data_IF_936030423754
#
_entry.id   IF_936030423754
#
_cell.length_a   1.000
_cell.length_b   1.000
_cell.length_c   1.000
_cell.angle_alpha   90.00
_cell.angle_beta   90.00
_cell.angle_gamma   90.00
#
_symmetry.space_group_name_H-M   'P 1'
#
loop_
_entity.id
_entity.type
_entity.pdbx_description
1 polymer ?
#
# COMPACT_ATOMS: atom_id res chain seq x y z
N UNK A 1 -1.93 -18.09 2.72
CA UNK A 1 -1.61 -16.60 3.21
C UNK A 1 -2.80 -15.80 2.37
N UNK A 2 -3.81 -15.56 2.94
CA UNK A 2 -4.53 -14.50 2.26
C UNK A 2 -4.15 -13.06 2.32
N UNK A 3 -4.75 -12.48 1.17
CA UNK A 3 -4.36 -10.74 1.44
C UNK A 3 -5.70 -10.41 0.64
N UNK A 4 -5.68 -9.07 1.13
CA UNK A 4 -6.50 -7.91 0.96
C UNK A 4 -6.82 -6.65 0.09
N UNK A 5 -7.35 -6.42 -0.12
CA UNK A 5 -7.20 -5.32 -0.84
C UNK A 5 -6.84 -3.96 0.25
N UNK A 6 -5.84 -3.37 -0.13
CA UNK A 6 -5.61 -2.21 1.17
C UNK A 6 -6.34 -1.02 1.09
N UNK A 7 -7.42 -0.92 -0.35
CA UNK A 7 -7.84 0.52 -0.63
C UNK A 7 -9.17 -0.03 -0.06
N UNK A 8 -10.03 -1.13 -0.15
CA UNK A 8 -11.35 -1.85 0.58
C UNK A 8 -11.58 -3.05 1.02
N UNK A 9 -10.50 -3.56 1.37
CA UNK A 9 -10.89 -4.94 1.91
C UNK A 9 -11.39 -6.11 1.72
N UNK A 10 -11.39 -6.19 0.50
CA UNK A 10 -11.82 -7.05 -0.40
C UNK A 10 -10.71 -8.13 -0.57
N UNK A 11 -10.71 -9.73 -0.28
CA UNK A 11 -9.99 -10.78 -0.60
C UNK A 11 -9.77 -10.59 -1.84
N UNK A 12 -8.09 -10.65 -1.89
CA UNK A 12 -7.47 -11.26 -3.62
C UNK A 12 -6.77 -12.27 -3.23
N UNK A 13 -6.48 -12.83 -4.73
CA UNK A 13 -6.33 -13.96 -5.34
C UNK A 13 -4.16 -13.35 -5.10
N UNK A 14 -3.56 -14.48 -4.63
CA UNK A 14 -1.86 -13.88 -4.79
C UNK A 14 -1.77 -14.75 -6.19
N UNK A 15 -1.06 -13.65 -6.99
CA UNK A 15 -0.56 -15.04 -8.18
C UNK A 15 -0.03 -15.70 -8.32
N UNK A 16 -0.05 -16.79 -8.56
CA UNK A 16 0.96 -18.08 -8.82
C UNK A 16 2.02 -17.85 -9.63
N UNK A 17 3.04 -18.07 -9.27
CA UNK A 17 4.13 -18.21 -9.98
C UNK A 17 4.25 -18.81 -11.86
N UNK A 18 3.32 -19.35 -12.10
CA UNK A 18 2.58 -20.02 -12.92
C UNK A 18 1.29 -19.17 -13.76
N UNK A 19 0.85 -18.57 -12.95
CA UNK A 19 -0.74 -18.02 -13.40
C UNK A 19 -0.33 -17.12 -14.56
N UNK A 20 -0.93 -17.75 -15.74
CA UNK A 20 -0.86 -16.41 -17.07
C UNK A 20 -1.19 -15.63 -16.71
N UNK A 21 -0.71 -14.38 -17.26
CA UNK A 21 -0.70 -12.66 -17.25
C UNK A 21 -2.10 -12.17 -17.42
N UNK A 22 -3.45 -13.06 -17.83
CA UNK A 22 -4.27 -13.04 -18.03
C UNK A 22 -5.60 -13.13 -17.03
N UNK A 23 -4.78 -13.70 -15.91
CA UNK A 23 -6.00 -13.56 -14.70
C UNK A 23 -5.95 -12.40 -14.63
N UNK A 24 -7.54 -11.79 -14.57
CA UNK A 24 -8.19 -10.93 -14.05
C UNK A 24 -8.17 -10.47 -12.44
N UNK A 25 -7.07 -9.48 -12.33
CA UNK A 25 -6.83 -9.31 -10.91
C UNK A 25 -5.48 -9.51 -10.60
N UNK A 26 -4.74 -10.22 -11.23
CA UNK A 26 -3.24 -10.33 -10.98
C UNK A 26 -2.48 -8.91 -11.70
N UNK A 27 -2.82 -8.37 -12.53
CA UNK A 27 -2.28 -7.16 -12.91
C UNK A 27 -2.75 -5.98 -12.12
N UNK A 28 -3.25 -5.84 -11.03
CA UNK A 28 -3.94 -5.10 -9.97
C UNK A 28 -3.18 -5.57 -8.87
N UNK A 29 -2.86 -6.91 -8.62
CA UNK A 29 -2.31 -7.24 -6.93
C UNK A 29 -1.14 -6.48 -6.73
N UNK A 30 -1.45 -5.82 -5.17
CA UNK A 30 -2.52 -6.45 -4.39
C UNK A 30 -3.73 -6.11 -4.42
N UNK A 31 -4.23 -4.89 -5.37
CA UNK A 31 -5.59 -4.11 -5.16
C UNK A 31 -6.48 -4.75 -5.89
N UNK A 32 -7.73 -5.42 -5.54
CA UNK A 32 -9.12 -5.76 -6.12
C UNK A 32 -9.60 -5.30 -7.29
N UNK A 33 -8.95 -4.18 -8.42
CA UNK A 33 -9.35 -3.69 -9.43
C UNK A 33 -8.41 -2.00 -9.65
N UNK A 34 -8.01 -1.98 -10.96
CA UNK A 34 -7.89 -0.71 -11.24
C UNK A 34 -8.24 0.84 -10.34
N UNK A 35 -9.33 0.54 -9.83
CA UNK A 35 -10.06 1.39 -9.38
C UNK A 35 -9.37 1.84 -8.18
N UNK A 36 -9.00 0.76 -7.03
CA UNK A 36 -8.59 0.82 -5.84
C UNK A 36 -6.62 0.84 -6.25
N UNK A 37 -6.49 0.79 -7.22
CA UNK A 37 -5.29 1.21 -7.93
C UNK A 37 -4.59 2.47 -7.84
N UNK A 38 -5.80 3.32 -8.40
CA UNK A 38 -6.01 5.13 -8.47
C UNK A 38 -6.12 5.01 -7.40
N UNK A 39 -7.24 4.85 -6.63
CA UNK A 39 -7.56 5.38 -5.19
C UNK A 39 -6.42 5.64 -4.20
N UNK A 40 -5.51 4.79 -4.24
CA UNK A 40 -4.35 4.30 -3.23
C UNK A 40 -3.26 5.43 -3.93
N UNK A 41 -3.20 5.24 -5.39
CA UNK A 41 -2.45 6.51 -5.81
C UNK A 41 -2.47 8.04 -5.62
N UNK A 42 -3.39 8.38 -5.81
CA UNK A 42 -4.69 9.60 -5.13
C UNK A 42 -4.43 10.10 -3.62
N UNK A 43 -4.07 8.90 -2.68
CA UNK A 43 -3.62 8.84 -1.49
C UNK A 43 -2.20 9.24 -0.88
N UNK A 44 -1.40 9.06 -2.15
CA UNK A 44 0.14 9.26 -2.50
C UNK A 44 0.46 10.63 -2.97
N UNK A 45 -0.56 11.09 -3.61
CA UNK A 45 -0.23 12.40 -3.94
C UNK A 45 -0.52 13.34 -2.92
N UNK A 46 -1.58 13.35 -2.35
CA UNK A 46 -2.12 13.75 -1.50
C UNK A 46 -1.72 14.21 -0.04
N UNK A 47 -0.50 13.26 0.07
CA UNK A 47 0.01 12.95 1.55
C UNK A 47 -0.63 12.26 2.34
N UNK A 48 -1.51 11.35 1.78
CA UNK A 48 -2.41 11.10 3.06
C UNK A 48 -1.88 9.83 3.98
N UNK A 49 -0.47 9.44 3.70
CA UNK A 49 -0.18 8.67 4.46
C UNK A 49 0.77 8.89 5.47
N UNK A 50 0.45 8.74 6.64
CA UNK A 50 1.48 9.36 7.62
C UNK A 50 2.53 8.25 8.68
N UNK A 51 3.41 8.27 8.97
CA UNK A 51 4.38 7.74 9.75
C UNK A 51 3.86 8.63 11.05
N UNK A 52 2.82 8.10 12.30
CA UNK A 52 3.21 8.77 13.56
C UNK A 52 4.47 8.37 14.60
N UNK A 53 5.47 8.79 14.79
CA UNK A 53 6.30 9.02 15.63
C UNK A 53 5.90 9.49 16.64
N UNK A 54 5.83 9.43 18.39
CA UNK A 54 6.01 9.93 19.45
C UNK A 54 7.25 11.40 18.73
N UNK A 55 7.01 12.69 19.17
CA UNK A 55 8.07 13.45 18.92
C UNK A 55 8.92 13.20 20.11
N UNK A 56 10.42 12.81 19.84
CA UNK A 56 11.23 12.59 20.65
C UNK A 56 12.09 14.18 21.10
N UNK A 57 12.23 14.47 21.46
CA UNK A 57 12.75 15.71 22.29
C UNK A 57 14.35 15.49 21.63
N UNK A 58 14.69 15.90 20.48
CA UNK A 58 16.66 15.90 19.88
C UNK A 58 16.70 16.80 21.43
N UNK A 59 17.63 16.52 22.40
CA UNK A 59 18.40 17.44 23.13
C UNK A 59 19.67 17.52 23.01
N UNK A 60 19.67 18.89 21.62
CA UNK A 60 20.74 19.76 20.85
C UNK A 60 21.93 19.72 22.80
N UNK A 61 22.65 18.62 22.28
CA UNK A 61 23.76 19.24 23.79
C UNK A 61 25.16 18.48 22.73
N UNK A 62 25.64 18.97 21.74
CA UNK A 62 27.06 19.63 21.30
C UNK A 62 27.19 21.19 21.27
N UNK A 63 27.45 21.52 22.28
CA UNK A 63 28.66 22.97 22.27
C UNK A 63 30.29 22.44 22.37
N UNK A 64 30.61 22.76 21.60
CA UNK A 64 32.25 23.15 21.71
C UNK A 64 32.88 24.48 22.06
#
# INVERSE_FOLDING_TARGET
MEFYCPTCGKEVSRPSKTSDKAAKGVSFFPFCSKRCRLVDLNSWFESGYVISSPVERQDEENVD
#
